data_IF_436448415727
#
_entry.id   IF_436448415727
#
_cell.length_a   1.000
_cell.length_b   1.000
_cell.length_c   1.000
_cell.angle_alpha   90.00
_cell.angle_beta   90.00
_cell.angle_gamma   90.00
#
_symmetry.space_group_name_H-M   'P 1'
#
loop_
_entity.id
_entity.type
_entity.pdbx_description
1 polymer ?
#
# COMPACT_ATOMS: atom_id res chain seq x y z
N UNK A 1 -16.22 21.75 33.31
CA UNK A 1 -14.37 22.49 32.58
C UNK A 1 -14.06 20.96 31.92
N UNK A 2 -14.43 21.62 30.13
CA UNK A 2 -13.55 20.63 29.29
C UNK A 2 -12.56 20.75 28.97
N UNK A 3 -11.90 19.69 28.59
CA UNK A 3 -10.14 19.65 28.67
C UNK A 3 -10.19 20.13 26.98
N UNK A 4 -9.82 20.99 26.93
CA UNK A 4 -9.31 21.85 25.32
C UNK A 4 -8.33 21.24 25.04
N UNK A 5 -7.60 20.20 24.83
CA UNK A 5 -6.35 19.60 24.04
C UNK A 5 -6.10 20.02 22.77
N UNK A 6 -5.55 20.58 22.37
CA UNK A 6 -5.45 21.78 21.22
C UNK A 6 -3.94 20.71 20.73
N UNK A 7 -4.26 19.57 19.76
CA UNK A 7 -3.13 19.48 19.13
C UNK A 7 -2.81 20.01 18.15
N UNK A 8 -1.81 20.44 18.63
CA UNK A 8 -1.06 21.51 17.42
C UNK A 8 0.23 20.50 17.20
N UNK A 9 -0.17 20.35 15.35
CA UNK A 9 1.10 19.29 15.21
C UNK A 9 2.13 20.73 15.50
N UNK A 10 3.58 20.10 14.76
CA UNK A 10 4.54 21.38 15.24
C UNK A 10 4.70 21.44 13.96
N UNK A 11 4.68 22.31 13.32
CA UNK A 11 5.14 23.39 12.12
C UNK A 11 6.08 22.74 12.45
N UNK A 12 7.26 22.30 12.29
CA UNK A 12 8.45 22.14 11.49
C UNK A 12 8.63 21.85 10.36
N UNK A 13 7.87 22.98 9.76
CA UNK A 13 8.13 22.97 8.27
C UNK A 13 10.05 23.75 8.18
N UNK A 14 10.83 22.73 8.10
CA UNK A 14 11.95 22.79 7.48
C UNK A 14 11.44 23.15 6.16
N UNK A 15 11.61 24.12 5.36
CA UNK A 15 11.59 23.92 4.07
C UNK A 15 12.18 23.17 2.98
N UNK A 16 11.21 22.02 2.76
CA UNK A 16 12.37 21.05 1.98
C UNK A 16 12.81 22.14 0.68
N UNK A 17 13.65 21.99 0.32
CA UNK A 17 13.99 22.52 -1.02
C UNK A 17 13.28 21.54 -2.20
N UNK A 18 12.58 22.64 -3.18
CA UNK A 18 12.03 21.68 -4.29
C UNK A 18 12.82 20.73 -5.28
N UNK A 19 12.96 19.73 -5.06
CA UNK A 19 13.72 18.41 -5.93
C UNK A 19 12.92 18.10 -7.06
N UNK A 20 13.67 18.21 -7.89
CA UNK A 20 13.13 17.11 -9.24
C UNK A 20 13.35 16.03 -9.59
N UNK A 21 12.55 15.00 -9.63
CA UNK A 21 11.99 13.87 -9.14
C UNK A 21 11.78 13.15 -10.03
N UNK A 22 12.35 11.83 -10.50
CA UNK A 22 11.78 11.13 -11.66
C UNK A 22 10.69 9.63 -10.81
N UNK A 23 9.36 9.37 -11.05
CA UNK A 23 9.17 8.23 -10.26
C UNK A 23 8.46 7.62 -11.27
N UNK A 24 9.01 6.29 -11.24
CA UNK A 24 8.66 4.90 -11.90
C UNK A 24 8.04 4.35 -10.98
N UNK A 25 6.21 3.89 -12.11
CA UNK A 25 5.84 3.25 -11.34
C UNK A 25 5.14 2.05 -12.42
N UNK A 26 4.35 0.80 -11.99
CA UNK A 26 3.38 0.32 -12.90
C UNK A 26 1.83 1.09 -13.32
N UNK A 27 2.12 0.55 -13.88
CA UNK A 27 0.08 1.43 -14.53
C UNK A 27 -0.95 0.71 -14.38
N UNK A 28 -0.71 -0.71 -13.72
CA UNK A 28 -2.06 -1.65 -13.58
C UNK A 28 -2.47 -1.43 -12.13
N UNK A 29 -3.41 -2.15 -12.00
CA UNK A 29 -4.09 -2.54 -10.66
C UNK A 29 -3.56 -3.76 -9.41
N UNK A 30 -2.43 -4.17 -9.54
CA UNK A 30 -1.73 -4.63 -9.05
C UNK A 30 -1.11 -3.63 -7.98
N UNK A 31 -0.65 -2.66 -8.43
CA UNK A 31 0.23 -1.79 -7.67
C UNK A 31 -1.39 -1.47 -6.47
N UNK A 32 -1.57 -1.30 -5.14
CA UNK A 32 -2.24 -0.34 -4.46
C UNK A 32 -2.00 0.97 -4.56
N UNK A 33 -3.53 1.41 -4.39
CA UNK A 33 -3.78 2.55 -5.01
C UNK A 33 -2.44 4.14 -4.47
N UNK A 34 -1.84 3.30 -2.85
CA UNK A 34 -0.85 3.70 -2.23
C UNK A 34 0.44 4.71 -3.65
N UNK A 35 0.71 3.92 -3.93
CA UNK A 35 1.50 3.70 -5.33
C UNK A 35 1.36 4.76 -6.23
N UNK A 36 -0.12 4.41 -7.18
CA UNK A 36 -0.40 5.16 -7.90
C UNK A 36 -0.28 6.72 -7.79
N UNK A 37 -1.12 6.94 -6.18
CA UNK A 37 -1.29 8.37 -5.76
C UNK A 37 0.17 8.54 -5.53
N UNK A 38 1.83 8.37 -5.51
CA UNK A 38 2.65 8.71 -5.04
C UNK A 38 3.62 10.01 -5.59
N UNK A 39 3.07 9.70 -7.15
CA UNK A 39 3.54 11.31 -7.77
C UNK A 39 2.55 12.25 -6.91
N UNK A 40 1.45 12.38 -7.29
CA UNK A 40 0.45 13.26 -7.18
C UNK A 40 0.91 14.04 -5.85
N UNK A 41 1.21 13.04 -4.65
CA UNK A 41 1.46 13.21 -3.39
C UNK A 41 2.85 13.73 -3.19
N UNK A 42 3.71 13.49 -3.88
CA UNK A 42 4.94 14.18 -4.32
C UNK A 42 4.84 15.61 -4.66
N UNK A 43 4.18 16.02 -5.83
CA UNK A 43 4.12 17.28 -6.17
C UNK A 43 3.19 18.37 -4.96
N UNK A 44 2.18 17.43 -4.47
CA UNK A 44 1.36 18.04 -3.47
C UNK A 44 2.90 18.86 -2.23
N UNK A 45 3.72 18.04 -2.22
CA UNK A 45 4.70 18.23 -1.49
C UNK A 45 5.75 19.31 -2.03
N UNK A 46 5.59 20.09 -3.16
CA UNK A 46 6.15 20.85 -3.82
C UNK A 46 7.61 20.69 -4.74
N UNK A 47 7.18 19.34 -4.81
CA UNK A 47 8.49 18.75 -5.86
C UNK A 47 8.29 18.83 -7.45
N UNK A 48 8.87 19.11 -8.49
CA UNK A 48 8.99 18.78 -9.34
C UNK A 48 8.65 17.49 -10.00
N UNK A 49 7.79 16.52 -10.55
CA UNK A 49 7.44 15.30 -10.43
C UNK A 49 7.75 15.09 -12.24
N UNK A 50 8.74 14.25 -12.99
CA UNK A 50 8.26 13.47 -14.31
C UNK A 50 8.00 11.64 -13.57
N UNK A 51 6.88 11.86 -14.41
CA UNK A 51 6.54 10.26 -14.18
C UNK A 51 6.36 9.71 -15.63
N UNK A 52 7.19 8.17 -14.70
CA UNK A 52 6.90 7.29 -16.05
C UNK A 52 5.81 6.25 -15.86
N UNK A 53 5.17 5.86 -16.28
CA UNK A 53 4.06 4.73 -16.09
C UNK A 53 4.58 3.54 -16.86
N UNK A 54 4.68 2.48 -16.53
CA UNK A 54 4.86 1.18 -17.55
C UNK A 54 3.73 0.51 -17.35
N UNK A 55 3.28 -0.09 -18.65
CA UNK A 55 2.26 -0.72 -18.36
C UNK A 55 2.46 -2.05 -17.98
N UNK A 56 1.93 -3.14 -17.61
CA UNK A 56 1.46 -4.51 -17.22
C UNK A 56 0.26 -4.89 -17.64
N UNK A 57 0.41 -6.06 -18.07
CA UNK A 57 -1.09 -6.75 -18.02
C UNK A 57 -1.31 -7.32 -16.54
N UNK A 58 -2.43 -7.52 -16.55
CA UNK A 58 -3.44 -7.79 -15.09
C UNK A 58 -2.53 -8.60 -13.99
N UNK A 59 -1.39 -9.46 -14.40
CA UNK A 59 -0.78 -10.23 -13.62
C UNK A 59 0.85 -9.89 -13.42
N UNK A 60 1.06 -8.84 -13.44
CA UNK A 60 2.43 -8.22 -13.53
C UNK A 60 3.41 -8.41 -14.48
N UNK A 61 2.86 -9.31 -15.28
CA UNK A 61 4.18 -9.39 -16.36
C UNK A 61 3.93 -8.28 -17.43
N UNK A 62 4.92 -7.92 -17.57
CA UNK A 62 5.42 -6.98 -18.24
C UNK A 62 5.01 -7.48 -20.11
N UNK A 63 4.48 -6.34 -20.36
CA UNK A 63 3.56 -6.72 -21.66
C UNK A 63 4.33 -7.21 -22.77
N UNK A 64 4.96 -8.62 -22.58
CA UNK A 64 6.06 -8.86 -23.78
C UNK A 64 5.71 -8.68 -25.31
N UNK A 65 4.32 -8.53 -25.28
CA UNK A 65 3.89 -8.31 -27.22
C UNK A 65 3.25 -7.03 -27.26
N UNK A 66 3.89 -5.43 -26.54
CA UNK A 66 3.25 -4.59 -26.83
C UNK A 66 3.18 -4.61 -28.72
N UNK A 67 2.43 -3.77 -28.95
CA UNK A 67 2.45 -3.79 -30.90
C UNK A 67 2.96 -2.37 -30.78
N UNK A 68 3.45 -2.47 -32.19
CA UNK A 68 4.64 -1.41 -32.15
C UNK A 68 4.14 0.33 -32.07
N UNK A 69 2.83 0.92 -32.19
CA UNK A 69 1.89 1.58 -31.88
C UNK A 69 2.12 1.77 -30.30
N UNK A 70 1.76 0.94 -29.41
CA UNK A 70 1.30 1.09 -28.35
C UNK A 70 3.11 1.51 -27.71
N UNK A 71 3.85 0.75 -28.27
CA UNK A 71 5.17 1.16 -27.53
C UNK A 71 5.61 2.14 -27.94
N UNK A 72 4.93 2.71 -29.36
CA UNK A 72 5.57 4.31 -29.38
C UNK A 72 4.90 5.51 -28.40
N UNK A 73 3.06 4.96 -28.27
CA UNK A 73 2.86 6.16 -26.95
C UNK A 73 3.33 5.93 -25.85
N UNK A 74 4.16 4.51 -25.51
CA UNK A 74 4.44 4.51 -23.94
C UNK A 74 5.18 5.50 -23.85
N UNK A 75 6.41 5.00 -24.93
CA UNK A 75 7.99 5.87 -25.23
C UNK A 75 7.47 7.57 -25.13
N UNK A 76 6.62 8.09 -25.80
CA UNK A 76 6.14 9.52 -25.81
C UNK A 76 5.87 10.26 -23.90
N UNK A 77 5.44 8.95 -23.13
CA UNK A 77 4.81 9.58 -22.41
C UNK A 77 6.07 9.24 -20.78
N UNK A 78 7.32 8.59 -21.62
CA UNK A 78 8.46 8.08 -20.65
C UNK A 78 9.03 9.98 -20.48
N UNK A 79 9.88 9.85 -19.44
CA UNK A 79 10.79 10.60 -19.18
C UNK A 79 11.97 10.44 -20.12
N UNK A 80 12.73 10.89 -21.00
CA UNK A 80 14.03 10.95 -21.52
C UNK A 80 15.21 11.07 -20.61
N UNK A 81 16.17 10.68 -21.44
CA UNK A 81 17.70 10.40 -20.16
C UNK A 81 18.25 11.75 -20.35
N UNK A 82 18.29 12.84 -20.98
CA UNK A 82 18.02 14.14 -20.91
C UNK A 82 17.05 14.94 -19.62
N UNK A 83 15.99 13.94 -19.29
CA UNK A 83 15.42 14.52 -18.21
C UNK A 83 15.98 13.78 -16.80
N UNK A 84 15.98 12.92 -17.13
CA UNK A 84 16.77 11.87 -15.57
C UNK A 84 18.05 12.53 -15.50
N UNK A 85 18.85 12.96 -16.29
CA UNK A 85 20.02 13.98 -16.10
C UNK A 85 19.83 15.09 -15.23
N UNK A 86 19.18 15.42 -15.08
CA UNK A 86 18.51 17.07 -14.49
C UNK A 86 17.82 16.48 -13.38
N UNK A 87 17.65 15.36 -12.88
CA UNK A 87 17.29 14.74 -11.77
C UNK A 87 17.77 14.97 -10.60
N UNK A 88 17.42 15.54 -9.46
CA UNK A 88 17.97 15.15 -8.27
C UNK A 88 18.02 13.79 -7.74
N UNK A 89 16.36 13.22 -7.36
CA UNK A 89 16.32 11.70 -7.11
C UNK A 89 15.31 10.84 -8.03
N UNK A 90 15.76 9.27 -8.63
CA UNK A 90 15.12 8.68 -9.72
C UNK A 90 14.44 7.96 -8.47
N UNK A 91 12.75 7.57 -8.12
CA UNK A 91 12.30 6.97 -7.36
C UNK A 91 11.45 5.68 -8.17
N UNK A 92 11.87 4.41 -8.40
CA UNK A 92 11.15 3.07 -8.45
C UNK A 92 10.26 2.40 -7.60
N UNK A 93 9.03 1.87 -7.67
CA UNK A 93 8.17 1.81 -7.14
C UNK A 93 7.81 -0.25 -8.31
N UNK A 94 8.18 -1.12 -7.59
CA UNK A 94 8.39 -2.11 -7.83
C UNK A 94 9.38 -2.66 -8.90
N UNK A 95 10.62 -2.40 -9.02
CA UNK A 95 11.53 -2.66 -9.53
C UNK A 95 11.28 -3.71 -9.77
N UNK A 96 11.07 -5.30 -9.54
CA UNK A 96 10.73 -6.49 -9.94
C UNK A 96 9.90 -6.65 -11.00
N UNK A 97 9.11 -5.48 -10.98
CA UNK A 97 7.89 -5.44 -12.18
C UNK A 97 8.62 -4.72 -13.57
N UNK A 98 9.41 -3.31 -13.14
CA UNK A 98 9.83 -2.43 -13.65
C UNK A 98 10.97 -2.48 -14.77
N UNK A 99 12.31 -3.17 -13.96
CA UNK A 99 13.38 -3.20 -14.45
C UNK A 99 13.69 -3.70 -15.70
N UNK A 100 12.73 -4.58 -16.20
CA UNK A 100 12.84 -5.73 -17.70
C UNK A 100 12.82 -3.79 -18.74
N UNK A 101 12.05 -2.98 -18.46
CA UNK A 101 11.25 -2.09 -19.23
C UNK A 101 12.54 -1.07 -18.69
N UNK A 102 13.05 -0.72 -18.07
CA UNK A 102 13.64 0.39 -17.84
C UNK A 102 15.44 -0.14 -18.52
N UNK A 103 15.69 -1.47 -18.92
CA UNK A 103 16.90 -1.59 -19.42
C UNK A 103 16.53 -1.30 -20.78
N UNK A 104 15.78 -1.90 -21.38
CA UNK A 104 14.81 -1.91 -22.65
C UNK A 104 15.08 -0.56 -23.39
N UNK A 105 14.68 0.87 -22.26
CA UNK A 105 14.43 2.08 -22.46
C UNK A 105 15.47 2.55 -22.81
N UNK A 106 16.66 2.55 -21.35
CA UNK A 106 17.58 3.43 -20.83
C UNK A 106 18.89 2.48 -21.03
N UNK A 107 19.02 1.01 -21.17
CA UNK A 107 19.94 0.52 -21.25
C UNK A 107 20.79 0.53 -19.32
N UNK A 108 21.33 -0.74 -19.13
CA UNK A 108 22.20 -0.41 -17.76
C UNK A 108 22.80 0.44 -17.55
N UNK A 109 24.10 0.10 -18.64
CA UNK A 109 25.30 1.33 -18.78
C UNK A 109 24.61 3.04 -18.45
N UNK A 110 24.31 3.26 -19.34
CA UNK A 110 23.83 4.21 -19.43
C UNK A 110 22.62 5.16 -17.87
N UNK A 111 21.50 4.06 -17.81
CA UNK A 111 21.16 4.43 -16.18
C UNK A 111 22.25 4.10 -15.01
N UNK A 112 23.22 3.52 -15.12
CA UNK A 112 24.04 3.80 -13.70
C UNK A 112 24.73 4.91 -13.97
N UNK A 113 25.28 5.56 -15.12
CA UNK A 113 26.03 6.77 -15.08
C UNK A 113 25.26 8.09 -14.74
N UNK A 114 23.55 7.78 -14.50
CA UNK A 114 22.78 9.18 -13.99
C UNK A 114 23.28 9.47 -12.56
N UNK A 115 23.12 10.85 -12.77
CA UNK A 115 24.11 11.73 -11.67
C UNK A 115 22.60 11.86 -10.10
N UNK A 116 21.35 11.69 -10.57
CA UNK A 116 20.52 11.69 -9.57
C UNK A 116 20.62 9.99 -8.97
N UNK A 117 20.46 10.22 -7.25
CA UNK A 117 20.10 9.00 -6.33
C UNK A 117 18.90 8.39 -6.87
N UNK A 118 19.21 7.25 -7.37
CA UNK A 118 18.02 5.90 -7.64
C UNK A 118 17.86 5.19 -6.72
N UNK A 119 16.47 5.51 -6.12
CA UNK A 119 16.02 4.70 -5.03
C UNK A 119 14.78 3.51 -5.49
N UNK A 120 15.14 2.63 -5.19
CA UNK A 120 14.28 1.10 -5.00
C UNK A 120 13.34 0.88 -3.85
N UNK A 121 12.04 1.17 -4.64
CA UNK A 121 11.12 0.41 -3.51
C UNK A 121 10.30 -0.94 -3.82
N UNK A 122 10.33 -1.89 -3.18
CA UNK A 122 10.07 -3.22 -3.57
C UNK A 122 9.05 -3.63 -2.70
N UNK A 123 7.83 -3.74 -3.54
CA UNK A 123 6.57 -4.10 -3.26
C UNK A 123 6.12 -5.46 -2.63
N UNK A 124 6.97 -6.74 -2.73
CA UNK A 124 7.09 -7.74 -2.68
C UNK A 124 8.33 -8.46 -1.73
N UNK A 125 7.79 -9.37 -0.93
CA UNK A 125 8.89 -10.08 -0.56
C UNK A 125 9.67 -10.91 -1.09
N UNK A 126 10.93 -11.36 -1.45
CA UNK A 126 11.45 -12.14 -2.04
C UNK A 126 10.81 -13.95 -1.61
N UNK A 127 10.27 -13.78 -1.04
CA UNK A 127 9.84 -15.05 0.20
C UNK A 127 8.90 -16.10 -0.47
N UNK A 128 8.35 -14.75 -1.52
CA UNK A 128 7.07 -14.76 -1.91
C UNK A 128 7.32 -16.06 -2.61
N UNK A 129 7.08 -17.71 -2.37
CA UNK A 129 6.74 -18.92 -3.58
C UNK A 129 6.55 -18.52 -4.99
N UNK A 130 5.72 -17.36 -5.09
CA UNK A 130 4.81 -17.57 -6.47
C UNK A 130 5.85 -16.71 -7.65
N UNK A 131 5.93 -15.73 -7.14
CA UNK A 131 7.45 -14.60 -7.39
C UNK A 131 8.82 -14.91 -7.56
N UNK A 132 9.35 -15.38 -8.87
CA UNK A 132 11.28 -15.79 -9.16
C UNK A 132 11.15 -14.09 -8.94
N UNK A 133 11.68 -13.51 -8.32
CA UNK A 133 12.17 -12.57 -7.77
C UNK A 133 13.99 -12.71 -8.03
N UNK A 134 14.43 -11.88 -8.88
CA UNK A 134 16.05 -12.20 -9.71
C UNK A 134 16.70 -10.57 -8.69
N UNK A 135 17.17 -10.43 -7.26
CA UNK A 135 17.35 -9.11 -6.62
C UNK A 135 19.39 -8.89 -7.19
N UNK A 136 19.27 -9.97 -7.43
CA UNK A 136 21.21 -9.97 -7.59
C UNK A 136 21.13 -9.46 -9.15
N UNK A 137 19.81 -9.61 -10.04
CA UNK A 137 20.30 -8.71 -10.99
C UNK A 137 19.86 -7.21 -11.93
N UNK A 138 19.75 -7.03 -10.11
CA UNK A 138 19.39 -5.26 -10.16
C UNK A 138 19.94 -4.50 -9.04
N UNK A 139 20.30 -5.62 -8.20
CA UNK A 139 20.63 -4.70 -7.02
C UNK A 139 21.70 -3.64 -7.77
N UNK A 140 22.76 -3.80 -8.25
CA UNK A 140 23.53 -2.74 -8.56
C UNK A 140 23.08 -1.37 -9.69
N UNK A 141 22.08 -1.49 -10.03
CA UNK A 141 21.02 -0.53 -10.57
C UNK A 141 20.65 0.56 -9.87
N UNK A 142 20.15 0.42 -8.27
CA UNK A 142 19.90 1.12 -7.61
C UNK A 142 21.19 1.66 -6.28
N UNK A 143 21.28 2.74 -5.78
CA UNK A 143 21.67 3.56 -4.97
C UNK A 143 21.89 3.33 -3.24
N UNK A 144 19.79 3.16 -3.42
CA UNK A 144 19.31 2.74 -2.39
C UNK A 144 17.91 1.73 -2.14
N UNK A 145 18.04 0.72 -1.30
CA UNK A 145 17.30 -0.46 -1.53
C UNK A 145 15.92 -0.50 -0.22
N UNK A 146 14.72 -0.22 -0.63
CA UNK A 146 13.94 -0.10 0.59
C UNK A 146 12.55 -1.47 0.42
N UNK A 147 12.71 -2.71 1.09
CA UNK A 147 12.21 -3.91 1.10
C UNK A 147 10.77 -3.44 2.29
N UNK A 148 9.61 -4.43 2.10
CA UNK A 148 8.72 -4.38 3.12
C UNK A 148 9.22 -5.50 3.58
N UNK A 149 9.92 -6.75 3.65
CA UNK A 149 10.19 -7.61 4.61
C UNK A 149 11.87 -7.52 5.12
N UNK A 150 11.57 -7.47 6.67
CA UNK A 150 12.86 -7.05 7.01
C UNK A 150 13.99 -8.55 7.00
N UNK A 151 13.44 -10.14 7.23
CA UNK A 151 14.31 -10.44 6.20
C UNK A 151 14.81 -10.47 4.87
N UNK A 152 13.98 -9.73 4.24
CA UNK A 152 14.85 -9.17 3.24
C UNK A 152 15.71 -8.06 3.20
N UNK A 153 15.99 -7.23 4.29
CA UNK A 153 16.49 -6.01 4.73
C UNK A 153 17.86 -6.98 5.22
N UNK A 154 17.20 -7.64 6.06
CA UNK A 154 18.41 -8.79 6.77
C UNK A 154 19.43 -9.56 6.03
N UNK A 155 18.71 -9.89 4.89
CA UNK A 155 19.85 -10.71 3.51
C UNK A 155 20.67 -9.78 2.58
N UNK A 156 20.05 -9.00 2.09
CA UNK A 156 20.34 -7.58 0.99
C UNK A 156 20.78 -6.54 2.02
N UNK A 157 21.24 -6.34 2.61
CA UNK A 157 21.03 -5.02 3.24
C UNK A 157 20.02 -3.97 2.66
N UNK A 158 20.21 -2.79 3.09
CA UNK A 158 19.04 -1.36 2.64
C UNK A 158 18.07 -1.24 3.84
N UNK A 159 16.88 -0.40 3.18
CA UNK A 159 16.35 0.09 4.65
C UNK A 159 15.09 -0.32 4.76
N UNK A 160 14.22 -0.64 5.83
CA UNK A 160 12.85 -1.20 6.21
C UNK A 160 11.98 -0.46 5.35
N UNK A 161 10.95 -0.93 4.19
CA UNK A 161 9.99 -0.05 3.67
C UNK A 161 8.97 -0.39 4.68
N UNK A 162 8.59 0.32 5.99
CA UNK A 162 7.23 0.35 6.62
C UNK A 162 6.10 0.85 6.04
N UNK A 163 4.94 0.22 5.93
CA UNK A 163 3.56 -0.37 5.42
C UNK A 163 2.83 1.40 5.24
N UNK A 164 2.34 1.93 4.56
CA UNK A 164 1.63 2.93 3.83
C UNK A 164 0.59 3.05 3.42
N UNK A 165 -0.06 4.07 3.49
CA UNK A 165 -1.33 4.26 2.63
C UNK A 165 -1.81 5.68 2.61
N UNK A 166 -2.58 5.68 1.21
CA UNK A 166 -3.12 7.25 0.60
C UNK A 166 -4.41 7.57 1.96
N UNK A 167 -3.86 8.15 2.74
CA UNK A 167 -5.45 9.05 3.60
C UNK A 167 -6.22 9.60 3.20
N UNK A 168 -5.80 9.98 1.64
CA UNK A 168 -6.82 11.19 1.05
C UNK A 168 -7.97 10.30 0.72
N UNK A 169 -7.31 8.77 0.26
CA UNK A 169 -8.55 7.77 -0.50
C UNK A 169 -8.92 7.15 0.75
N UNK A 170 -8.42 6.48 1.63
CA UNK A 170 -8.78 5.86 2.23
C UNK A 170 -8.86 6.13 3.84
N UNK A 171 -10.22 6.28 3.91
CA UNK A 171 -10.77 7.36 5.19
C UNK A 171 -12.24 6.92 5.86
N UNK A 172 -12.24 7.26 7.15
CA UNK A 172 -13.29 6.49 7.99
C UNK A 172 -14.74 7.72 7.03
N UNK A 173 -14.71 8.75 6.37
CA UNK A 173 -16.14 9.18 6.15
C UNK A 173 -15.36 10.35 5.26
N UNK A 174 -16.10 10.68 4.49
CA UNK A 174 -15.87 11.53 3.30
C UNK A 174 -15.36 12.99 3.31
N UNK A 175 -15.44 13.75 4.22
CA UNK A 175 -15.19 14.76 5.53
C UNK A 175 -13.88 14.60 5.79
N UNK A 176 -13.09 13.41 5.83
CA UNK A 176 -12.07 13.28 6.70
C UNK A 176 -11.03 13.79 5.94
N UNK A 177 -9.81 14.19 6.43
CA UNK A 177 -9.07 15.13 5.34
C UNK A 177 -9.19 16.33 5.30
N UNK A 178 -10.47 16.77 5.59
CA UNK A 178 -10.29 18.64 5.24
C UNK A 178 -10.04 19.10 6.24
N UNK A 179 -9.03 20.12 6.41
CA UNK A 179 -8.41 20.96 7.25
C UNK A 179 -9.60 21.30 8.63
N UNK A 180 -9.37 20.58 9.62
CA UNK A 180 -9.80 21.23 10.88
C UNK A 180 -10.94 19.71 11.06
N UNK A 181 -11.19 19.03 10.16
CA UNK A 181 -12.36 17.61 10.43
C UNK A 181 -12.02 17.06 11.38
N UNK A 182 -12.58 17.06 13.12
CA UNK A 182 -12.78 15.54 13.10
C UNK A 182 -13.80 14.70 13.63
N UNK A 183 -13.62 13.46 13.28
CA UNK A 183 -14.40 12.14 13.24
C UNK A 183 -15.40 12.70 14.46
N UNK A 184 -16.45 13.38 14.76
CA UNK A 184 -17.09 13.20 15.80
C UNK A 184 -18.37 12.63 16.05
N UNK A 185 -18.98 12.20 16.67
CA UNK A 185 -20.20 11.46 17.21
C UNK A 185 -20.82 11.51 16.04
N UNK A 186 -21.23 11.92 15.11
CA UNK A 186 -22.27 12.83 14.51
C UNK A 186 -21.37 12.00 12.85
N UNK A 187 -20.23 12.08 12.87
CA UNK A 187 -19.49 11.13 11.86
C UNK A 187 -19.64 9.16 12.43
N UNK A 188 -19.82 9.31 13.47
CA UNK A 188 -19.74 7.76 13.75
C UNK A 188 -21.04 7.21 13.83
N UNK A 189 -21.89 8.26 13.81
CA UNK A 189 -23.59 7.32 13.72
C UNK A 189 -23.68 7.43 11.94
N UNK A 190 -23.23 8.34 11.37
CA UNK A 190 -23.44 8.05 10.07
C UNK A 190 -22.71 7.07 9.06
N UNK A 191 -21.33 6.52 9.60
CA UNK A 191 -20.65 5.30 9.49
C UNK A 191 -21.20 4.14 9.81
N UNK A 192 -21.90 4.06 11.16
CA UNK A 192 -22.52 2.98 11.67
C UNK A 192 -23.58 2.51 10.41
N UNK A 193 -24.98 3.75 10.22
CA UNK A 193 -25.66 3.42 9.39
C UNK A 193 -25.27 3.56 7.99
N UNK A 194 -23.83 3.37 7.42
CA UNK A 194 -22.96 2.73 6.36
C UNK A 194 -23.70 1.40 6.38
N UNK A 195 -22.93 0.80 7.25
CA UNK A 195 -22.53 -0.84 7.64
C UNK A 195 -23.98 -1.72 7.17
N UNK A 196 -23.57 -1.90 5.89
CA UNK A 196 -24.66 -2.92 5.53
C UNK A 196 -24.04 -4.35 5.40
N UNK A 197 -23.16 -4.73 5.57
CA UNK A 197 -22.06 -6.12 5.32
C UNK A 197 -22.03 -6.51 7.04
N UNK A 198 -22.88 -7.95 7.52
CA UNK A 198 -22.17 -8.13 8.75
C UNK A 198 -20.19 -8.68 8.71
N UNK A 199 -20.04 -9.40 7.78
CA UNK A 199 -18.92 -9.98 7.65
C UNK A 199 -18.63 -9.68 6.14
N UNK A 200 -17.35 -9.50 5.72
CA UNK A 200 -16.76 -9.53 4.64
C UNK A 200 -15.20 -9.82 4.68
N UNK A 201 -14.91 -10.57 3.14
CA UNK A 201 -13.73 -10.44 2.50
C UNK A 201 -13.39 -9.66 1.62
N UNK A 202 -12.35 -8.92 1.14
CA UNK A 202 -12.28 -8.20 0.05
C UNK A 202 -10.99 -8.18 -0.52
N UNK A 203 -10.97 -8.81 -1.71
CA UNK A 203 -9.90 -8.97 -2.14
C UNK A 203 -9.55 -10.45 -3.09
N UNK A 204 -8.58 -10.39 -4.18
CA UNK A 204 -8.90 -11.74 -4.92
C UNK A 204 -8.79 -12.96 -4.38
N UNK A 205 -9.78 -13.84 -4.97
CA UNK A 205 -10.67 -15.56 -4.56
C UNK A 205 -8.62 -16.39 -5.28
N UNK A 206 -8.17 -16.68 -5.01
CA UNK A 206 -7.45 -17.47 -5.60
C UNK A 206 -7.38 -19.19 -4.87
N UNK A 207 -6.93 -20.24 -5.32
CA UNK A 207 -7.59 -21.52 -4.78
C UNK A 207 -7.33 -21.45 -3.46
N UNK A 208 -6.45 -21.25 -2.69
CA UNK A 208 -6.07 -21.24 -1.39
C UNK A 208 -7.06 -20.58 0.09
N UNK A 209 -7.44 -19.29 -0.81
CA UNK A 209 -8.50 -18.55 -0.20
C UNK A 209 -9.85 -19.33 -0.35
N UNK A 210 -10.03 -19.71 -1.56
CA UNK A 210 -11.31 -20.36 -1.55
C UNK A 210 -11.32 -22.09 -0.86
N UNK A 211 -10.41 -22.55 -0.69
CA UNK A 211 -10.33 -23.32 -0.02
C UNK A 211 -10.55 -23.28 1.47
N UNK A 212 -9.88 -22.35 2.01
CA UNK A 212 -10.39 -21.92 3.76
C UNK A 212 -12.01 -21.18 3.75
N UNK A 213 -12.10 -20.76 2.49
CA UNK A 213 -13.60 -19.75 3.06
C UNK A 213 -14.73 -21.55 2.91
N UNK A 214 -14.14 -22.61 1.78
CA UNK A 214 -14.99 -23.80 1.88
C UNK A 214 -15.11 -24.18 3.13
N UNK A 215 -14.25 -24.27 4.20
CA UNK A 215 -13.62 -24.71 5.45
C UNK A 215 -14.34 -23.85 6.77
N UNK A 216 -14.91 -22.55 6.22
CA UNK A 216 -15.13 -21.31 7.49
C UNK A 216 -16.67 -21.19 6.97
N UNK A 217 -17.59 -21.10 6.06
CA UNK A 217 -18.74 -20.46 5.71
C UNK A 217 -19.02 -21.63 5.96
N UNK A 218 -19.58 -22.89 5.66
CA UNK A 218 -20.68 -23.72 6.74
C UNK A 218 -20.22 -23.63 8.06
N UNK A 219 -19.34 -23.41 8.82
CA UNK A 219 -19.16 -23.17 10.52
C UNK A 219 -19.91 -21.68 10.86
N UNK A 220 -20.56 -21.21 9.69
CA UNK A 220 -21.30 -19.98 10.59
C UNK A 220 -22.64 -19.28 9.45
N UNK A 221 -23.38 -20.33 9.27
CA UNK A 221 -24.84 -20.22 8.35
C UNK A 221 -25.26 -18.99 9.03
N UNK A 222 -25.27 -18.49 10.00
CA UNK A 222 -25.95 -17.65 10.51
C UNK A 222 -25.31 -16.00 10.48
N UNK A 223 -24.34 -15.85 10.34
CA UNK A 223 -23.30 -14.86 9.56
C UNK A 223 -23.79 -14.78 8.28
N UNK A 224 -24.37 -13.40 7.12
CA UNK A 224 -24.28 -12.63 6.40
C UNK A 224 -22.75 -12.43 5.72
N UNK A 225 -21.87 -13.64 5.21
CA UNK A 225 -20.76 -12.93 4.94
C UNK A 225 -20.67 -13.09 3.44
N UNK A 226 -19.75 -12.12 3.08
CA UNK A 226 -19.51 -11.48 1.70
C UNK A 226 -18.00 -11.54 1.71
N UNK A 227 -18.14 -12.40 0.07
CA UNK A 227 -16.71 -12.64 -0.22
C UNK A 227 -16.71 -11.93 -1.48
N UNK A 228 -16.14 -10.86 -1.45
CA UNK A 228 -16.32 -9.66 -2.17
C UNK A 228 -14.92 -10.18 -3.44
N UNK A 229 -14.95 -11.10 -4.34
CA UNK A 229 -13.85 -11.17 -4.76
C UNK A 229 -13.91 -9.67 -5.96
N UNK A 230 -13.14 -8.87 -5.88
CA UNK A 230 -12.97 -7.76 -6.91
C UNK A 230 -12.26 -8.61 -7.75
N UNK A 231 -12.09 -9.07 -8.65
CA UNK A 231 -10.85 -9.02 -9.72
C UNK A 231 -10.87 -7.79 -11.00
N UNK A 232 -9.87 -7.50 -10.73
CA UNK A 232 -9.17 -6.52 -11.65
C UNK A 232 -9.48 -6.16 -12.94
N UNK A 233 -10.21 -7.40 -13.70
CA UNK A 233 -10.41 -7.52 -14.73
C UNK A 233 -11.48 -6.70 -15.57
N UNK A 234 -12.28 -6.85 -14.74
CA UNK A 234 -13.88 -6.35 -14.69
C UNK A 234 -13.74 -4.75 -14.72
N UNK A 235 -12.81 -3.48 -14.78
CA UNK A 235 -12.47 -2.66 -14.59
C UNK A 235 -11.14 -2.73 -15.79
N UNK A 236 -11.66 -1.93 -16.84
CA UNK A 236 -10.62 -1.62 -18.04
C UNK A 236 -9.93 -0.94 -17.23
N UNK A 237 -8.07 -0.72 -17.40
CA UNK A 237 -7.28 -0.32 -17.06
C UNK A 237 -7.06 0.85 -17.08
N UNK A 238 -8.51 2.05 -17.29
CA UNK A 238 -8.35 3.76 -17.46
C UNK A 238 -8.98 4.08 -15.86
N UNK A 239 -9.73 3.82 -15.31
CA UNK A 239 -10.29 3.92 -13.85
C UNK A 239 -9.92 3.66 -12.55
N UNK A 240 -8.38 3.29 -12.42
CA UNK A 240 -8.06 3.60 -11.34
C UNK A 240 -8.53 3.63 -9.68
N UNK A 241 -8.85 5.29 -10.01
CA UNK A 241 -9.16 6.14 -8.80
C UNK A 241 -10.46 5.56 -8.61
N UNK A 242 -11.53 5.37 -9.66
CA UNK A 242 -13.10 4.94 -9.13
C UNK A 242 -12.65 3.77 -8.68
N UNK A 243 -12.24 2.92 -9.43
CA UNK A 243 -11.83 1.38 -8.25
C UNK A 243 -11.57 1.20 -6.99
N UNK A 244 -10.61 2.41 -6.08
CA UNK A 244 -9.99 2.69 -5.49
C UNK A 244 -11.12 3.44 -4.48
N UNK A 245 -12.14 4.13 -4.84
CA UNK A 245 -13.02 5.09 -4.17
C UNK A 245 -14.16 3.87 -4.29
N UNK A 246 -14.42 3.45 -4.82
CA UNK A 246 -15.16 1.73 -4.92
C UNK A 246 -14.84 1.21 -3.87
N UNK A 247 -13.28 0.52 -3.71
CA UNK A 247 -13.12 -0.16 -2.62
C UNK A 247 -13.66 0.51 -1.43
N UNK A 248 -12.77 1.62 -1.22
CA UNK A 248 -12.78 2.36 -0.19
C UNK A 248 -14.30 2.62 1.05
N UNK A 249 -15.13 2.57 -0.57
CA UNK A 249 -16.74 2.67 -0.03
C UNK A 249 -16.98 1.19 0.06
N UNK A 250 -16.77 0.34 0.05
CA UNK A 250 -17.32 -1.31 0.17
C UNK A 250 -16.40 -1.56 1.19
N UNK A 251 -15.00 -1.49 1.74
CA UNK A 251 -14.61 -1.64 3.32
C UNK A 251 -15.46 -0.78 4.37
N UNK A 252 -15.95 0.06 3.90
CA UNK A 252 -16.78 1.17 5.35
C UNK A 252 -18.03 0.90 5.17
N UNK A 253 -18.39 -0.18 4.34
CA UNK A 253 -19.81 -0.87 4.37
C UNK A 253 -19.92 -2.23 5.48
N UNK A 254 -18.61 -2.27 5.32
CA UNK A 254 -18.40 -3.80 6.66
C UNK A 254 -18.38 -3.38 7.50
N UNK A 255 -19.06 -4.34 8.29
CA UNK A 255 -19.10 -4.34 10.15
C UNK A 255 -17.78 -5.58 10.47
N UNK A 256 -16.85 -6.20 10.42
CA UNK A 256 -15.88 -7.26 10.39
C UNK A 256 -15.87 -7.55 9.08
N UNK A 257 -14.43 -7.00 9.14
CA UNK A 257 -13.70 -7.48 7.67
C UNK A 257 -12.44 -8.04 8.07
N UNK A 258 -12.68 -9.40 7.05
CA UNK A 258 -11.86 -10.52 7.65
C UNK A 258 -10.65 -10.86 6.41
N UNK A 259 -9.44 -9.99 6.81
CA UNK A 259 -8.57 -10.22 5.91
C UNK A 259 -8.02 -12.34 5.75
N UNK A 260 -8.14 -12.51 4.93
CA UNK A 260 -7.68 -14.04 4.36
C UNK A 260 -6.47 -14.28 4.25
N UNK A 261 -5.73 -15.65 5.04
CA UNK A 261 -4.58 -15.83 4.44
C UNK A 261 -3.90 -15.55 3.01
N UNK A 262 -2.86 -15.38 2.84
CA UNK A 262 -2.09 -15.17 1.67
C UNK A 262 -1.37 -15.79 1.58
N UNK A 263 -0.60 -15.88 0.08
CA UNK A 263 0.89 -16.83 -0.39
C UNK A 263 1.73 -16.08 0.39
N UNK A 264 2.01 -14.63 0.96
CA UNK A 264 3.12 -14.13 1.60
C UNK A 264 2.70 -14.27 3.28
N UNK A 265 3.66 -14.72 3.73
CA UNK A 265 3.12 -15.01 5.42
C UNK A 265 4.47 -14.20 6.18
N UNK A 266 5.09 -12.95 5.58
CA UNK A 266 6.53 -12.53 6.40
C UNK A 266 5.94 -11.06 6.12
N UNK A 267 5.47 -10.24 5.26
CA UNK A 267 4.75 -9.04 5.32
C UNK A 267 3.18 -9.26 5.67
N UNK A 268 2.73 -7.93 5.81
CA UNK A 268 1.48 -7.66 6.44
C UNK A 268 1.35 -6.70 4.85
N UNK A 269 0.08 -7.17 3.82
CA UNK A 269 -0.40 -6.56 2.33
C UNK A 269 -0.86 -5.32 2.71
N UNK A 270 -1.56 -4.67 1.52
CA UNK A 270 -2.15 -2.97 1.73
C UNK A 270 -3.29 -3.11 2.69
N UNK A 271 -4.12 -4.38 2.20
CA UNK A 271 -5.85 -4.16 2.61
C UNK A 271 -6.01 -4.21 3.84
N UNK A 272 -4.96 -4.74 4.75
CA UNK A 272 -5.37 -4.35 6.28
C UNK A 272 -5.29 -3.08 6.88
N UNK A 273 -4.38 -2.35 5.96
CA UNK A 273 -3.78 -0.96 6.49
C UNK A 273 -5.15 0.18 5.49
N UNK A 274 -5.59 -0.24 4.82
CA UNK A 274 -6.52 0.07 3.92
C UNK A 274 -8.09 0.18 4.74
N UNK A 275 -8.31 -1.05 5.51
CA UNK A 275 -9.24 -1.55 6.37
C UNK A 275 -9.49 -0.72 7.53
N UNK A 276 -8.40 -0.30 8.21
CA UNK A 276 -8.05 0.22 8.96
C UNK A 276 -8.43 1.90 9.08
N UNK A 277 -7.70 2.15 7.93
CA UNK A 277 -7.84 3.55 7.57
C UNK A 277 -8.82 4.01 7.37
N UNK A 278 -10.24 3.25 6.47
CA UNK A 278 -11.42 3.27 6.37
C UNK A 278 -12.13 3.21 8.09
N UNK A 279 -11.52 3.37 8.63
CA UNK A 279 -12.34 2.89 10.68
C UNK A 279 -13.16 1.37 10.74
N UNK A 280 -12.62 0.42 9.50
CA UNK A 280 -13.29 -0.58 9.61
C UNK A 280 -12.88 -1.90 10.79
N UNK A 281 -13.45 -2.33 11.25
CA UNK A 281 -12.64 -3.29 12.01
C UNK A 281 -12.16 -4.27 11.40
N UNK A 282 -11.08 -4.76 12.01
CA UNK A 282 -10.34 -6.08 11.04
C UNK A 282 -10.00 -6.83 12.10
N UNK A 283 -10.23 -8.25 11.58
CA UNK A 283 -10.03 -9.80 11.62
C UNK A 283 -8.95 -9.63 10.62
N UNK A 284 -7.38 -10.26 11.28
CA UNK A 284 -6.12 -10.25 10.67
C UNK A 284 -5.84 -11.44 11.27
N UNK A 285 -4.65 -12.05 10.87
CA UNK A 285 -3.65 -13.68 11.07
C UNK A 285 -2.31 -13.09 11.31
N UNK A 286 -2.07 -13.58 11.85
CA UNK A 286 -0.15 -13.35 12.10
C UNK A 286 0.67 -13.43 11.18
N UNK A 287 1.30 -12.72 10.95
CA UNK A 287 2.13 -12.45 9.98
C UNK A 287 3.71 -12.09 11.06
N UNK A 288 5.04 -12.12 10.69
CA UNK A 288 5.76 -12.25 10.73
C UNK A 288 6.43 -10.20 11.63
N UNK A 289 5.73 -9.48 10.09
CA UNK A 289 6.01 -7.95 10.23
C UNK A 289 4.93 -7.30 10.72
N UNK A 290 3.78 -7.79 11.54
CA UNK A 290 2.90 -7.67 11.68
C UNK A 290 2.58 -6.57 13.14
N UNK A 291 2.75 -5.09 12.91
CA UNK A 291 2.80 -4.02 13.57
C UNK A 291 2.05 -3.51 14.25
N UNK A 292 1.11 -4.43 14.29
CA UNK A 292 -0.60 -4.06 15.53
C UNK A 292 -0.34 -4.33 16.39
N UNK A 293 -1.08 -4.29 17.26
CA UNK A 293 -1.05 -5.41 18.60
C UNK A 293 -3.01 -5.73 18.71
N UNK A 294 -2.69 -7.18 19.00
CA UNK A 294 -4.39 -7.83 18.74
C UNK A 294 -4.62 -7.39 20.39
N UNK A 295 -6.30 -6.71 19.93
CA UNK A 295 -7.43 -6.63 20.52
C UNK A 295 -7.41 -4.80 20.79
N UNK A 296 -6.29 -4.27 20.43
CA UNK A 296 -5.92 -2.77 20.53
C UNK A 296 -6.54 -2.12 19.34
N UNK A 297 -5.58 -2.41 18.01
CA UNK A 297 -6.17 -2.13 16.95
C UNK A 297 -6.30 -2.60 15.45
N UNK A 298 -6.54 -4.35 16.44
CA UNK A 298 -7.27 -5.29 15.44
C UNK A 298 -7.55 -6.09 16.41
N UNK A 299 -7.89 -7.56 15.81
CA UNK A 299 -7.97 -8.80 16.48
C UNK A 299 -7.18 -9.78 15.44
N UNK A 300 -6.56 -10.72 15.79
CA UNK A 300 -5.59 -11.66 15.10
C UNK A 300 -6.29 -12.81 15.28
N UNK A 301 -6.27 -13.73 14.56
CA UNK A 301 -6.88 -15.02 14.10
C UNK A 301 -5.52 -15.92 13.66
N UNK A 302 -5.72 -17.36 14.31
CA UNK A 302 -5.27 -18.92 13.98
C UNK A 302 -5.55 -18.94 12.80
N UNK A 303 -4.83 -18.74 11.32
CA UNK A 303 -5.38 -19.80 10.29
C UNK A 303 -6.10 -21.29 10.28
N UNK A 304 -5.34 -21.67 11.13
CA UNK A 304 -5.42 -22.93 11.40
C UNK A 304 -6.72 -23.92 12.32
N UNK A 305 -7.36 -22.72 12.75
CA UNK A 305 -8.30 -22.82 13.75
C UNK A 305 -10.00 -22.18 13.13
N UNK A 306 -10.22 -22.64 11.96
CA UNK A 306 -11.45 -21.94 11.43
C UNK A 306 -12.92 -22.04 12.10
N UNK A 307 -12.79 -23.04 13.76
CA UNK A 307 -14.38 -22.39 14.33
C UNK A 307 -13.86 -21.55 15.31
N UNK A 308 -12.23 -21.22 15.69
CA UNK A 308 -12.48 -19.88 16.28
C UNK A 308 -12.50 -18.94 15.35
N UNK A 309 -12.58 -18.75 14.15
CA UNK A 309 -12.34 -17.40 14.32
C UNK A 309 -14.20 -17.31 13.55
N UNK A 310 -14.74 -17.98 13.14
CA UNK A 310 -16.15 -18.09 13.27
C UNK A 310 -17.02 -17.77 14.22
N UNK A 311 -16.14 -18.09 15.16
CA UNK A 311 -17.08 -17.69 16.78
C UNK A 311 -16.20 -16.27 17.29
N UNK A 312 -15.28 -15.88 16.36
CA UNK A 312 -14.51 -14.06 16.43
C UNK A 312 -15.82 -13.50 15.88
N UNK A 313 -16.30 -13.97 14.51
CA UNK A 313 -16.63 -12.87 13.48
C UNK A 313 -17.82 -13.43 14.35
N UNK A 314 -18.88 -14.15 15.10
CA UNK A 314 -20.01 -13.94 15.37
C UNK A 314 -19.85 -12.94 16.82
N UNK A 315 -18.95 -13.14 17.81
CA UNK A 315 -18.91 -12.38 18.42
C UNK A 315 -19.19 -10.63 18.21
N UNK A 316 -18.09 -10.18 17.34
CA UNK A 316 -17.65 -8.93 16.98
C UNK A 316 -18.82 -8.65 16.12
N UNK A 317 -19.98 -9.27 15.72
CA UNK A 317 -20.86 -9.03 14.56
C UNK A 317 -21.90 -8.46 15.88
N UNK A 318 -21.82 -9.19 16.82
CA UNK A 318 -23.03 -8.74 18.41
C UNK A 318 -22.54 -7.65 19.15
N UNK A 319 -21.07 -7.57 19.49
CA UNK A 319 -20.50 -6.82 20.46
C UNK A 319 -20.30 -5.66 19.73
N UNK A 320 -20.78 -4.34 19.53
CA UNK A 320 -20.81 -3.27 18.47
C UNK A 320 -19.85 -2.56 19.16
N UNK A 321 -19.85 -2.02 20.56
CA UNK A 321 -19.14 -1.00 21.15
C UNK A 321 -17.38 -1.19 21.72
N UNK A 322 -17.62 -2.65 21.45
CA UNK A 322 -16.20 -3.28 21.85
C UNK A 322 -15.39 -3.13 20.35
N UNK A 323 -15.72 -3.57 19.18
CA UNK A 323 -15.70 -3.94 17.77
C UNK A 323 -15.27 -2.17 17.25
N UNK A 324 -16.68 -1.33 17.68
CA UNK A 324 -15.66 0.06 17.45
C UNK A 324 -14.31 0.70 17.97
N UNK A 325 -14.41 0.21 19.10
CA UNK A 325 -13.35 0.64 20.10
C UNK A 325 -12.10 0.23 19.18
N UNK A 326 -11.75 -0.96 18.92
CA UNK A 326 -10.96 -1.45 18.25
C UNK A 326 -10.79 -1.01 17.16
N UNK A 327 -11.85 -0.80 16.36
CA UNK A 327 -11.48 -0.08 14.99
C UNK A 327 -11.36 1.36 14.70
N UNK A 328 -11.60 1.98 16.37
CA UNK A 328 -11.27 3.46 16.41
C UNK A 328 -9.81 3.55 16.67
N UNK A 329 -9.37 2.72 17.32
CA UNK A 329 -7.56 2.92 17.93
C UNK A 329 -7.02 2.11 16.56
N UNK A 330 -7.48 1.33 15.71
CA UNK A 330 -6.71 1.07 14.81
C UNK A 330 -6.60 1.88 13.55
N UNK A 331 -7.68 2.87 13.14
CA UNK A 331 -8.19 3.97 12.59
C UNK A 331 -7.11 5.15 12.95
N UNK A 332 -6.89 5.36 14.24
CA UNK A 332 -5.83 6.39 14.86
C UNK A 332 -4.41 6.02 14.13
N UNK A 333 -4.42 4.90 15.08
CA UNK A 333 -2.85 4.47 14.43
C UNK A 333 -2.26 4.85 13.06
N UNK A 334 -3.30 4.19 12.30
CA UNK A 334 -3.12 4.00 10.88
C UNK A 334 -2.84 5.54 10.25
N UNK A 335 -3.41 6.49 11.08
CA UNK A 335 -3.47 8.02 10.67
C UNK A 335 -2.51 8.78 11.56
N UNK A 336 -1.78 8.07 12.10
CA UNK A 336 -0.70 8.74 12.93
C UNK A 336 0.76 8.57 12.26
N UNK A 337 0.54 7.11 11.81
CA UNK A 337 1.98 6.53 11.54
C UNK A 337 2.41 5.74 10.17
N UNK A 338 1.05 6.22 9.42
CA UNK A 338 0.91 5.04 8.31
C UNK A 338 0.77 5.86 7.02
N UNK A 339 0.89 7.23 6.66
CA UNK A 339 0.50 8.37 5.54
C UNK A 339 1.84 7.80 4.86
N UNK A 340 1.20 8.03 3.37
CA UNK A 340 1.77 7.40 2.40
C UNK A 340 2.88 9.19 1.98
N UNK A 341 2.42 10.28 2.40
CA UNK A 341 3.35 11.54 2.69
C UNK A 341 4.35 11.46 2.92
N UNK A 342 4.08 11.15 4.57
CA UNK A 342 5.32 11.13 5.56
C UNK A 342 6.33 10.30 5.12
N UNK A 343 6.15 8.85 4.77
CA UNK A 343 7.15 7.90 4.33
C UNK A 343 7.64 8.49 2.87
N UNK A 344 7.37 8.98 1.99
CA UNK A 344 7.38 9.67 1.12
C UNK A 344 8.82 10.69 1.45
N UNK A 345 7.99 11.78 2.37
CA UNK A 345 9.01 12.58 2.92
C UNK A 345 10.25 11.79 3.55
N UNK A 346 10.36 10.72 4.26
CA UNK A 346 11.23 10.13 4.84
C UNK A 346 12.55 9.62 3.39
N UNK A 347 11.79 8.92 2.72
CA UNK A 347 12.51 8.63 2.04
C UNK A 347 13.07 9.28 0.93
N UNK A 348 12.66 10.60 0.61
CA UNK A 348 13.17 11.59 -0.49
C UNK A 348 13.94 12.38 -0.18
N UNK A 349 13.80 12.81 1.99
CA UNK A 349 14.89 13.31 2.90
C UNK A 349 16.11 12.26 2.69
N UNK A 350 16.29 11.04 2.88
CA UNK A 350 17.44 10.17 2.86
C UNK A 350 18.21 9.68 1.80
N UNK A 351 17.32 10.01 0.69
CA UNK A 351 18.30 10.09 -0.45
C UNK A 351 18.64 11.16 -0.71
N UNK A 352 17.91 12.48 -1.06
CA UNK A 352 19.09 13.73 -0.78
C UNK A 352 19.92 14.18 0.07
N UNK A 353 20.46 13.08 1.56
CA UNK A 353 21.60 13.52 2.16
C UNK A 353 23.04 12.84 1.55
N UNK A 354 23.50 13.45 1.08
CA UNK A 354 25.20 12.94 0.35
C UNK A 354 25.74 12.68 1.40
N UNK A 355 25.64 12.89 2.45
CA UNK A 355 26.25 11.79 4.00
C UNK A 355 26.00 10.96 4.54
N UNK A 356 25.00 10.08 3.79
CA UNK A 356 24.48 8.66 4.38
C UNK A 356 25.10 7.77 3.88
N UNK A 357 26.07 7.74 2.87
CA UNK A 357 26.95 6.70 1.76
C UNK A 357 27.80 6.27 2.23
N UNK A 358 28.75 7.38 3.36
CA UNK A 358 30.06 6.96 3.65
C UNK A 358 30.22 5.96 4.54
N UNK A 359 29.06 5.71 5.42
CA UNK A 359 29.00 4.84 6.56
C UNK A 359 28.87 3.51 6.04
N UNK A 360 28.30 2.81 4.73
CA UNK A 360 28.09 1.78 4.36
C UNK A 360 28.93 1.14 3.39
N UNK A 361 30.57 1.59 3.46
CA UNK A 361 31.50 0.80 2.28
C UNK A 361 32.31 0.48 3.48
N UNK A 362 32.11 -0.34 4.73
CA UNK A 362 33.29 -1.02 5.65
C UNK A 362 32.91 -2.35 5.89
#
# INVERSE_FOLDING_TARGET
MACEMLYSIPSHRKRHNSMRIAYFHTGTVLSSWSIYSMGATLRSMGHEVLEGTIPTNGHGAVLRNVGREDYARILTKMPTLADLQTCDVILVAGPEYVAVWLNTLYGKESWCQLKARRVALYLESTNRRDVQFRYDVFADWYDLHYFPDREDVARFGGQYLKGFIDLGMFKPCVNKGQSGHTCDEACRTRRMAEKKYQAAFVGTLYQKRMDFLGQLLPLMPDIDFHANGVTVRDLGGECQQEWAELLAKNIRQIKVHVALPSNNISMMVARPFETMACGTFLLTYQTADNPFRDGVHCRIYDPAKPRELADLIRYYVAHEDEREAIAQAGCEEIWKNYSVRDRLAEIVNFAADRNTLSQGKG
#
